data_IF_258230903240
#
_entry.id   IF_258230903240
#
_cell.length_a   1.000
_cell.length_b   1.000
_cell.length_c   1.000
_cell.angle_alpha   90.00
_cell.angle_beta   90.00
_cell.angle_gamma   90.00
#
_symmetry.space_group_name_H-M   'P 1'
#
loop_
_entity.id
_entity.type
_entity.pdbx_description
1 polymer ?
#
# COMPACT_ATOMS: atom_id res chain seq x y z
N UNK A 1 30.29 8.87 14.23
CA UNK A 1 29.66 8.17 13.71
C UNK A 1 28.60 6.94 14.23
N UNK A 2 27.38 6.88 13.49
CA UNK A 2 26.89 5.82 14.69
C UNK A 2 27.57 4.13 14.44
N UNK A 3 27.51 3.48 15.18
CA UNK A 3 27.41 1.76 15.56
C UNK A 3 27.25 0.98 14.22
N UNK A 4 26.17 1.66 13.44
CA UNK A 4 25.60 0.74 12.83
C UNK A 4 24.38 1.77 11.96
N UNK A 5 24.28 1.16 10.51
CA UNK A 5 23.24 1.70 9.29
C UNK A 5 22.01 0.92 9.75
N UNK A 6 22.10 -0.94 9.98
CA UNK A 6 21.18 -1.54 9.85
C UNK A 6 19.89 -1.60 10.60
N UNK A 7 18.97 -2.08 10.23
CA UNK A 7 17.51 -1.82 10.42
C UNK A 7 17.40 -3.11 11.76
N UNK A 8 17.76 -2.94 12.49
CA UNK A 8 17.49 -4.49 13.57
C UNK A 8 16.12 -4.85 13.82
N UNK A 9 15.82 -6.06 14.21
CA UNK A 9 14.64 -6.09 14.40
C UNK A 9 14.28 -5.82 15.82
N UNK A 10 12.89 -5.82 16.47
CA UNK A 10 12.57 -5.97 17.63
C UNK A 10 11.23 -7.37 17.54
N UNK A 11 11.09 -7.64 18.61
CA UNK A 11 10.27 -8.90 18.56
C UNK A 11 8.66 -8.13 18.36
N UNK A 12 8.23 -7.13 18.36
CA UNK A 12 7.18 -6.66 18.28
C UNK A 12 7.15 -5.31 17.35
N UNK A 13 6.55 -5.25 16.48
CA UNK A 13 6.86 -3.97 16.35
C UNK A 13 5.55 -2.73 16.19
N UNK A 14 5.21 -1.55 17.29
CA UNK A 14 4.41 -0.75 17.48
C UNK A 14 4.51 0.43 16.25
N UNK A 15 3.10 0.38 15.31
CA UNK A 15 3.02 0.69 13.96
C UNK A 15 2.07 2.23 14.38
N UNK A 16 2.42 3.46 14.07
CA UNK A 16 1.96 4.89 14.00
C UNK A 16 1.99 5.39 12.44
N UNK A 17 1.20 6.74 12.51
CA UNK A 17 1.11 6.88 11.92
C UNK A 17 -0.17 7.71 11.28
N UNK A 18 -0.35 8.46 10.53
CA UNK A 18 -1.60 9.23 10.06
C UNK A 18 -2.37 9.02 8.73
N UNK A 19 -3.71 8.39 8.96
CA UNK A 19 -4.32 9.12 6.94
C UNK A 19 -4.01 10.41 6.51
N UNK A 20 -3.63 10.91 5.30
CA UNK A 20 -3.37 11.81 5.30
C UNK A 20 -4.31 12.13 3.55
N UNK A 21 -4.97 13.49 3.80
CA UNK A 21 -5.70 13.74 2.54
C UNK A 21 -4.70 15.08 1.34
N UNK A 22 -5.74 14.47 0.59
CA UNK A 22 -5.47 14.95 -0.96
C UNK A 22 -6.07 16.52 -1.49
N UNK A 23 -5.10 17.21 -1.67
CA UNK A 23 -6.05 18.45 -2.25
C UNK A 23 -5.44 18.61 -3.85
N UNK A 24 -6.12 18.88 -4.65
CA UNK A 24 -5.80 18.94 -5.98
C UNK A 24 -4.68 17.87 -6.57
N UNK A 25 -5.35 16.59 -6.47
CA UNK A 25 -4.55 15.56 -7.26
C UNK A 25 -3.08 15.04 -6.32
N UNK A 26 -2.79 15.82 -5.26
CA UNK A 26 -1.23 15.86 -4.35
C UNK A 26 -2.06 15.92 -3.15
N UNK A 27 -1.24 14.42 -2.47
CA UNK A 27 -0.98 14.63 -1.22
C UNK A 27 -0.84 15.70 -0.11
N UNK A 28 -1.25 16.03 0.53
CA UNK A 28 -1.23 17.29 1.34
C UNK A 28 -0.92 17.39 2.70
N UNK A 29 -0.60 16.09 3.08
CA UNK A 29 -0.08 15.21 4.69
C UNK A 29 -0.71 16.05 5.36
N UNK A 30 -2.47 16.54 5.46
CA UNK A 30 -3.01 17.09 6.38
C UNK A 30 -3.87 15.36 6.92
N UNK A 31 -3.87 15.76 8.12
CA UNK A 31 -4.45 14.50 8.62
C UNK A 31 -6.01 14.63 8.70
N UNK A 32 -6.67 12.88 8.26
CA UNK A 32 -8.37 12.89 7.43
C UNK A 32 -8.98 12.60 8.94
N UNK A 33 -9.71 13.17 9.27
CA UNK A 33 -10.23 12.99 10.44
C UNK A 33 -11.78 11.87 9.75
N UNK A 34 -12.33 11.29 10.62
CA UNK A 34 -13.27 10.11 10.32
C UNK A 34 -12.89 8.89 9.46
N UNK A 35 -11.62 9.00 9.18
CA UNK A 35 -11.27 7.92 7.91
C UNK A 35 -11.36 6.70 8.71
N UNK A 36 -12.26 5.41 8.90
CA UNK A 36 -11.61 4.05 8.89
C UNK A 36 -10.32 3.12 8.47
N UNK A 37 -9.76 2.75 9.49
CA UNK A 37 -8.71 1.99 9.15
C UNK A 37 -8.97 0.52 9.79
N UNK A 38 -8.80 -0.25 8.89
CA UNK A 38 -9.08 -1.91 9.27
C UNK A 38 -7.63 -2.49 8.99
N UNK A 39 -6.79 -3.38 9.88
CA UNK A 39 -5.65 -4.09 9.37
C UNK A 39 -5.81 -5.32 9.49
N UNK A 40 -5.29 -6.25 8.40
CA UNK A 40 -5.44 -7.61 8.10
C UNK A 40 -3.59 -8.29 8.20
N UNK A 41 -3.80 -9.46 9.10
CA UNK A 41 -2.69 -10.27 8.19
C UNK A 41 -2.91 -11.22 7.93
N UNK A 42 -1.97 -10.91 6.53
CA UNK A 42 -1.82 -11.49 5.10
C UNK A 42 -0.96 -12.71 5.11
N UNK A 43 -1.42 -13.26 3.83
CA UNK A 43 -0.55 -14.87 3.43
C UNK A 43 0.46 -13.56 2.34
N UNK A 44 1.84 -13.73 2.26
CA UNK A 44 2.67 -13.33 1.17
C UNK A 44 2.60 -13.36 0.24
N UNK A 45 1.97 -15.05 0.26
CA UNK A 45 2.25 -15.30 -1.48
C UNK A 45 0.91 -15.34 -2.50
N UNK A 46 -0.35 -15.14 -1.63
CA UNK A 46 -1.35 -15.08 -1.85
C UNK A 46 -1.74 -14.12 -1.58
N UNK A 47 -1.78 -13.18 -1.07
CA UNK A 47 -2.43 -11.49 -0.25
C UNK A 47 -4.00 -11.75 0.36
N UNK A 48 -4.35 -13.08 0.57
CA UNK A 48 -5.62 -13.75 1.28
C UNK A 48 -5.06 -13.17 3.13
N UNK A 49 -6.42 -12.64 3.21
CA UNK A 49 -6.13 -12.43 4.71
C UNK A 49 -6.29 -13.76 5.28
N UNK A 50 -5.36 -14.30 6.61
CA UNK A 50 -5.25 -15.33 7.39
C UNK A 50 -6.35 -15.64 8.60
N UNK A 51 -7.21 -14.51 8.77
CA UNK A 51 -7.83 -14.58 9.96
C UNK A 51 -8.84 -13.32 9.58
N UNK A 52 -9.23 -13.03 10.83
CA UNK A 52 -10.00 -11.80 11.39
C UNK A 52 -9.02 -10.49 11.32
N UNK A 53 -9.86 -9.35 11.76
CA UNK A 53 -9.07 -8.09 11.52
C UNK A 53 -8.37 -8.17 13.02
N UNK A 54 -6.77 -7.28 12.46
CA UNK A 54 -5.78 -7.50 13.59
C UNK A 54 -5.70 -6.51 14.20
N UNK A 55 -6.65 -5.16 13.37
CA UNK A 55 -6.62 -3.79 14.38
C UNK A 55 -7.54 -3.13 13.16
N UNK A 56 -8.41 -2.05 13.84
CA UNK A 56 -9.36 -1.39 14.07
C UNK A 56 -9.76 -0.52 14.46
N UNK A 57 -9.81 1.55 13.52
CA UNK A 57 -9.70 2.32 14.13
C UNK A 57 -10.51 3.45 13.74
N UNK A 58 -10.84 4.68 13.76
CA UNK A 58 -11.30 5.57 13.21
C UNK A 58 -10.75 6.96 13.55
N UNK A 59 -10.11 7.60 12.58
CA UNK A 59 -9.36 8.70 12.65
C UNK A 59 -9.85 9.36 13.66
N UNK A 60 -9.43 10.74 14.80
CA UNK A 60 -9.41 11.77 15.31
C UNK A 60 -8.92 13.29 14.13
N UNK A 61 -9.22 13.76 14.71
CA UNK A 61 -9.04 15.75 13.87
C UNK A 61 -7.39 15.22 13.18
N UNK A 62 -6.30 14.62 13.55
CA UNK A 62 -5.07 14.95 13.28
C UNK A 62 -4.79 13.51 12.46
N UNK A 63 -5.53 12.76 12.29
CA UNK A 63 -5.81 11.18 10.85
C UNK A 63 -4.90 10.54 11.93
N UNK A 64 -4.48 10.24 13.14
CA UNK A 64 -3.92 9.24 13.62
C UNK A 64 -4.54 7.84 13.36
N UNK A 65 -3.83 6.77 13.16
CA UNK A 65 -4.50 5.55 13.23
C UNK A 65 -4.36 4.52 13.83
N UNK A 66 -2.63 4.65 14.45
CA UNK A 66 -1.92 3.93 15.20
C UNK A 66 -2.46 4.11 16.84
N UNK A 67 -1.87 3.28 17.57
CA UNK A 67 -1.14 2.31 17.76
C UNK A 67 -1.36 0.96 17.23
N UNK A 68 -0.85 0.29 16.58
CA UNK A 68 -0.74 -0.93 16.32
C UNK A 68 0.19 -1.92 16.63
N UNK A 69 0.31 -2.68 17.28
CA UNK A 69 1.78 -3.84 17.71
C UNK A 69 1.22 -5.17 16.82
N UNK A 70 2.12 -5.30 15.80
CA UNK A 70 2.13 -5.82 14.75
C UNK A 70 3.36 -6.80 15.25
N UNK A 71 3.44 -8.37 14.98
CA UNK A 71 4.80 -8.92 14.27
C UNK A 71 5.21 -8.93 13.59
N UNK A 72 7.03 -8.72 14.10
CA UNK A 72 7.70 -7.69 13.08
C UNK A 72 7.88 -8.81 12.09
N UNK A 73 7.51 -9.97 11.39
CA UNK A 73 7.44 -10.31 10.14
C UNK A 73 6.23 -10.98 9.56
N UNK A 74 5.36 -10.68 9.55
CA UNK A 74 3.68 -10.34 9.45
C UNK A 74 3.58 -9.41 8.12
N UNK A 75 3.09 -9.65 7.25
CA UNK A 75 2.54 -8.64 5.82
C UNK A 75 1.44 -8.53 6.05
N UNK A 76 0.59 -7.19 6.11
CA UNK A 76 -0.07 -6.47 6.46
C UNK A 76 -1.18 -6.02 5.24
N UNK A 77 -2.27 -6.14 5.29
CA UNK A 77 -3.55 -5.19 4.34
C UNK A 77 -3.86 -4.46 5.27
N UNK A 78 -3.77 -3.37 4.91
CA UNK A 78 -4.66 -1.49 5.72
C UNK A 78 -5.65 -1.58 4.77
N UNK A 79 -6.78 -1.16 4.91
CA UNK A 79 -8.21 -1.24 4.58
C UNK A 79 -8.30 0.27 4.74
N UNK A 80 -8.18 1.37 4.54
CA UNK A 80 -8.46 2.42 4.33
C UNK A 80 -10.13 3.05 3.71
N UNK A 81 -11.00 3.51 4.35
CA UNK A 81 -12.18 3.91 3.77
C UNK A 81 -12.43 5.51 4.67
N UNK A 82 -12.30 6.30 3.31
CA UNK A 82 -12.93 7.98 3.67
C UNK A 82 -14.38 7.84 2.67
N UNK A 83 -15.18 8.91 3.59
CA UNK A 83 -16.25 9.14 2.77
C UNK A 83 -16.12 9.83 1.62
N UNK A 84 -16.80 8.97 0.78
CA UNK A 84 -17.09 10.19 -0.66
C UNK A 84 -15.36 9.38 -1.83
N UNK A 85 -14.42 8.82 -1.23
CA UNK A 85 -13.51 8.15 -1.71
C UNK A 85 -13.40 6.40 -2.15
N UNK A 86 -12.61 5.95 -2.86
CA UNK A 86 -12.16 4.87 -3.08
C UNK A 86 -12.03 4.28 -1.84
N UNK A 87 -12.64 2.93 -1.84
CA UNK A 87 -11.44 1.95 -0.25
C UNK A 87 -10.68 1.53 -0.67
N UNK A 88 -9.20 1.67 -0.23
CA UNK A 88 -8.55 1.75 -1.21
C UNK A 88 -7.59 0.43 0.49
N UNK A 89 -7.06 -0.33 -0.26
CA UNK A 89 -6.48 -2.35 -0.25
C UNK A 89 -4.99 -1.68 -0.21
N UNK A 90 -4.17 -1.41 0.80
CA UNK A 90 -2.59 -1.17 0.78
C UNK A 90 -1.82 -2.25 1.25
N UNK A 91 -1.77 -3.17 0.98
CA UNK A 91 -0.29 -4.13 1.07
C UNK A 91 1.16 -3.88 1.20
N UNK A 92 1.53 -4.27 2.03
CA UNK A 92 3.03 -3.93 2.81
C UNK A 92 3.88 -5.19 3.13
N UNK A 93 5.03 -5.26 2.84
CA UNK A 93 6.24 -5.97 4.02
C UNK A 93 5.88 -5.52 5.03
N UNK A 94 6.67 -6.92 6.25
CA UNK A 94 7.22 -6.69 7.17
C UNK A 94 7.51 -5.54 7.72
N UNK A 95 7.06 -4.97 8.97
CA UNK A 95 7.83 -3.82 9.83
C UNK A 95 8.96 -4.42 10.74
N UNK A 96 10.57 -4.65 10.50
CA UNK A 96 10.91 -5.39 11.53
C UNK A 96 11.29 -4.59 12.96
N UNK A 97 10.54 -3.26 12.85
CA UNK A 97 10.71 -2.50 14.02
C UNK A 97 9.72 -1.32 14.17
N UNK A 98 9.49 -0.68 15.73
CA UNK A 98 8.78 0.08 15.54
C UNK A 98 8.80 1.38 14.77
N UNK A 99 7.68 2.50 13.97
CA UNK A 99 7.46 3.43 13.64
C UNK A 99 6.30 4.37 14.11
N UNK A 100 6.37 5.37 14.09
CA UNK A 100 5.74 6.47 14.08
C UNK A 100 5.26 7.24 13.17
N UNK A 101 6.26 7.23 11.66
CA UNK A 101 5.53 7.87 10.52
C UNK A 101 5.03 7.02 9.30
N UNK A 102 4.55 5.45 9.62
CA UNK A 102 3.61 4.72 8.73
C UNK A 102 2.25 5.52 8.25
N UNK A 103 2.78 6.70 7.16
CA UNK A 103 1.23 7.26 6.57
C UNK A 103 0.71 6.28 5.76
N UNK A 104 -0.84 6.59 6.16
CA UNK A 104 -1.96 6.21 4.83
C UNK A 104 -2.30 6.75 4.04
N UNK A 105 -2.22 6.07 2.61
CA UNK A 105 -2.53 7.43 1.35
C UNK A 105 -3.56 6.91 1.12
N UNK A 106 -4.88 7.18 0.76
CA UNK A 106 -5.76 6.44 -0.10
C UNK A 106 -5.24 6.69 -1.90
N UNK A 107 -5.87 6.00 -1.93
CA UNK A 107 -5.68 5.63 -3.65
C UNK A 107 -6.55 5.99 -4.47
N UNK A 108 -6.69 6.54 -5.70
CA UNK A 108 -7.50 6.52 -6.56
C UNK A 108 -7.61 6.31 -8.42
N UNK A 109 -8.77 6.53 -8.40
CA UNK A 109 -9.40 6.00 -10.25
C UNK A 109 -8.47 6.91 -11.04
N UNK A 110 -7.62 6.54 -11.65
CA UNK A 110 -7.58 7.58 -13.21
C UNK A 110 -8.94 7.31 -13.97
N UNK A 111 -8.59 8.54 -14.91
CA UNK A 111 -9.99 8.49 -15.70
C UNK A 111 -10.39 6.93 -16.55
N UNK A 112 -11.29 6.40 -16.13
CA UNK A 112 -11.88 5.54 -17.04
C UNK A 112 -11.57 3.78 -17.14
N UNK A 113 -10.72 4.13 -15.47
CA UNK A 113 -10.69 2.80 -14.55
C UNK A 113 -11.67 2.55 -13.78
N UNK A 114 -12.81 3.14 -13.85
CA UNK A 114 -14.08 3.29 -12.79
C UNK A 114 -14.82 1.61 -13.56
N UNK A 115 -14.43 1.86 -14.65
CA UNK A 115 -15.33 0.12 -15.26
C UNK A 115 -14.17 -0.68 -15.17
N UNK A 116 -13.28 -0.70 -14.82
CA UNK A 116 -12.19 -1.78 -14.88
C UNK A 116 -12.87 -3.16 -14.20
N UNK A 117 -11.66 -4.31 -14.22
CA UNK A 117 -12.40 -5.21 -13.31
C UNK A 117 -11.63 -5.07 -11.62
N UNK A 118 -10.74 -5.04 -11.92
CA UNK A 118 -9.49 -4.28 -10.66
C UNK A 118 -8.28 -3.62 -10.82
N UNK A 119 -8.06 -2.23 -10.27
CA UNK A 119 -6.82 -1.39 -10.25
C UNK A 119 -6.07 -1.67 -9.40
N UNK A 120 -5.24 -2.20 -9.54
CA UNK A 120 -3.99 -2.50 -8.56
C UNK A 120 -2.83 -1.33 -9.52
N UNK A 121 -2.03 -1.23 -8.24
CA UNK A 121 -0.93 0.21 -7.81
C UNK A 121 0.31 -0.40 -7.56
N UNK A 122 1.45 -0.37 -8.18
CA UNK A 122 2.82 -0.04 -7.11
C UNK A 122 2.90 0.98 -7.14
N UNK A 123 3.33 1.00 -5.40
CA UNK A 123 3.98 2.27 -5.02
C UNK A 123 5.02 2.11 -4.61
N UNK A 124 5.93 3.71 -4.92
CA UNK A 124 7.31 3.57 -3.91
C UNK A 124 7.65 4.86 -3.24
N UNK A 125 6.89 4.80 -2.19
CA UNK A 125 6.70 6.44 -1.48
C UNK A 125 7.94 7.23 -1.03
N UNK A 126 9.44 7.10 -1.13
CA UNK A 126 10.88 7.23 -1.12
C UNK A 126 11.43 6.94 -2.49
N UNK A 127 11.28 7.31 -3.70
CA UNK A 127 11.87 7.27 -4.54
C UNK A 127 10.91 7.29 -5.69
N UNK A 128 11.49 7.04 -7.01
CA UNK A 128 11.23 7.00 -8.50
C UNK A 128 11.64 5.12 -9.10
N UNK A 129 10.92 4.85 -9.80
CA UNK A 129 10.92 3.58 -10.63
C UNK A 129 11.99 3.73 -11.60
N UNK A 130 13.31 2.98 -11.70
CA UNK A 130 14.04 3.73 -12.98
C UNK A 130 14.12 2.24 -13.76
N UNK A 131 13.78 2.21 -14.98
CA UNK A 131 14.04 1.40 -16.35
C UNK A 131 15.62 1.07 -16.24
N UNK A 132 16.11 -0.04 -16.96
CA UNK A 132 17.34 -0.60 -16.67
C UNK A 132 18.12 -0.63 -15.09
N UNK A 133 17.88 -0.12 -14.10
CA UNK A 133 18.86 -0.15 -12.96
C UNK A 133 17.46 -0.89 -11.67
N UNK A 134 16.42 -0.87 -11.54
CA UNK A 134 15.39 -1.46 -10.97
C UNK A 134 14.70 -2.67 -11.52
N UNK A 135 14.21 -3.86 -10.86
CA UNK A 135 13.31 -4.50 -11.55
C UNK A 135 11.93 -4.45 -10.91
N UNK A 136 11.13 -4.10 -11.54
CA UNK A 136 10.34 -3.33 -10.97
C UNK A 136 8.46 -4.11 -11.75
N UNK A 137 7.76 -5.29 -11.08
CA UNK A 137 6.67 -5.90 -11.92
C UNK A 137 5.69 -5.80 -11.13
N UNK A 138 4.15 -5.58 -11.85
CA UNK A 138 3.31 -6.28 -11.11
C UNK A 138 2.28 -7.73 -12.06
N UNK A 139 2.04 -8.36 -11.53
CA UNK A 139 1.74 -9.57 -12.11
C UNK A 139 2.60 -10.22 -13.50
N UNK A 140 3.79 -10.17 -13.06
CA UNK A 140 4.90 -10.73 -13.71
C UNK A 140 5.34 -9.58 -14.83
N UNK A 141 5.21 -8.54 -14.71
CA UNK A 141 5.10 -7.35 -16.33
C UNK A 141 4.92 -6.15 -15.64
N UNK A 142 6.23 -5.31 -16.26
CA UNK A 142 6.31 -3.92 -16.00
C UNK A 142 5.33 -3.20 -16.06
N UNK A 143 4.62 -2.16 -14.96
CA UNK A 143 3.50 -2.00 -15.26
C UNK A 143 3.48 -0.40 -16.38
N UNK A 144 2.23 -0.22 -16.49
CA UNK A 144 2.27 1.21 -17.32
C UNK A 144 2.22 2.21 -16.45
N UNK A 145 2.63 3.20 -17.26
CA UNK A 145 2.51 4.79 -16.43
C UNK A 145 4.08 4.97 -16.01
N UNK A 146 5.26 4.35 -16.26
CA UNK A 146 6.60 4.76 -15.99
C UNK A 146 7.67 5.06 -17.29
N UNK A 147 7.93 5.97 -16.90
CA UNK A 147 8.86 6.95 -17.95
C UNK A 147 10.09 6.02 -18.12
N UNK A 148 10.47 5.99 -19.66
CA UNK A 148 11.64 5.53 -19.67
C UNK A 148 12.55 6.69 -19.74
N UNK A 149 14.01 6.26 -19.53
CA UNK A 149 15.11 7.53 -19.15
C UNK A 149 15.36 8.27 -17.79
N UNK A 150 15.20 9.67 -17.04
CA UNK A 150 15.42 10.00 -16.28
C UNK A 150 14.21 9.52 -14.85
N UNK A 151 14.49 8.54 -13.88
CA UNK A 151 13.13 8.44 -13.15
C UNK A 151 12.43 9.40 -12.35
N UNK A 152 10.99 9.52 -13.04
CA UNK A 152 10.11 10.48 -12.55
C UNK A 152 9.00 10.16 -12.05
N UNK A 153 8.83 8.76 -12.15
CA UNK A 153 7.07 8.29 -11.68
C UNK A 153 7.50 6.89 -10.13
N UNK A 154 6.72 7.39 -9.13
CA UNK A 154 6.86 6.77 -8.16
C UNK A 154 5.71 5.81 -8.09
N UNK A 155 4.80 5.39 -9.28
CA UNK A 155 3.39 4.79 -8.97
C UNK A 155 3.57 4.06 -10.50
N UNK A 156 3.28 2.90 -10.40
CA UNK A 156 3.14 2.08 -11.86
C UNK A 156 1.35 1.31 -11.71
N UNK A 157 0.44 1.14 -12.33
CA UNK A 157 -0.47 0.80 -12.63
C UNK A 157 -0.74 -0.44 -13.54
N UNK A 158 -1.66 -1.54 -12.99
CA UNK A 158 -2.59 -2.88 -14.02
C UNK A 158 -3.48 -2.47 -13.79
N UNK A 159 -4.83 -2.04 -14.97
CA UNK A 159 -5.73 -2.53 -15.20
C UNK A 159 -6.55 -3.84 -15.50
N UNK A 160 -7.07 -4.59 -14.48
CA UNK A 160 -7.52 -6.20 -14.79
C UNK A 160 -8.85 -6.03 -15.52
N UNK A 161 -8.77 -6.87 -15.94
CA UNK A 161 -10.69 -6.93 -16.74
C UNK A 161 -11.48 -7.90 -15.97
N UNK A 162 -12.71 -7.54 -15.86
CA UNK A 162 -13.77 -8.16 -14.71
C UNK A 162 -13.44 -9.62 -14.38
N UNK A 163 -13.54 -9.77 -13.44
CA UNK A 163 -13.31 -11.66 -13.00
C UNK A 163 -13.34 -11.63 -11.72
N UNK A 164 -13.35 -12.90 -11.32
CA UNK A 164 -12.62 -13.16 -9.44
C UNK A 164 -12.13 -12.86 -9.07
N UNK A 165 -11.78 -12.23 -7.63
CA UNK A 165 -10.90 -12.12 -6.86
C UNK A 165 -9.80 -12.92 -7.20
N UNK A 166 -8.77 -12.96 -7.50
CA UNK A 166 -7.18 -13.28 -7.50
C UNK A 166 -6.16 -12.20 -7.16
N UNK A 167 -4.96 -13.65 -6.76
CA UNK A 167 -3.35 -13.42 -6.15
C UNK A 167 -2.56 -12.94 -7.93
N UNK A 168 -1.85 -11.37 -7.21
CA UNK A 168 -1.02 -10.75 -8.21
C UNK A 168 0.66 -10.76 -7.65
N UNK A 169 1.42 -11.23 -8.22
CA UNK A 169 2.88 -11.38 -7.80
C UNK A 169 2.95 -9.51 -8.03
N UNK A 170 3.64 -8.84 -6.58
CA UNK A 170 4.57 -7.65 -6.97
C UNK A 170 6.13 -7.54 -6.81
N UNK A 171 6.79 -7.12 -7.22
CA UNK A 171 8.12 -7.40 -7.01
C UNK A 171 8.65 -5.66 -7.04
N UNK A 172 9.48 -5.47 -6.50
CA UNK A 172 10.76 -4.50 -6.41
C UNK A 172 12.04 -4.48 -5.67
N UNK A 173 13.25 -4.74 -6.89
CA UNK A 173 14.16 -5.21 -7.02
C UNK A 173 14.22 -6.65 -5.69
N UNK A 174 14.61 -6.55 -4.76
CA UNK A 174 14.15 -8.18 -3.78
C UNK A 174 13.51 -8.53 -2.96
N UNK A 175 12.30 -6.60 -2.74
CA UNK A 175 11.32 -6.90 -2.40
C UNK A 175 10.28 -7.84 -2.86
N UNK A 176 9.49 -8.85 -2.63
CA UNK A 176 8.01 -9.77 -3.44
C UNK A 176 7.33 -9.84 -2.92
N UNK A 177 6.26 -10.17 -3.00
CA UNK A 177 4.87 -10.62 -2.46
C UNK A 177 3.61 -10.92 -3.18
N UNK A 178 2.10 -10.79 -2.84
CA UNK A 178 1.37 -10.95 -3.64
C UNK A 178 0.30 -9.98 -2.76
N UNK A 179 -0.60 -9.40 -3.78
CA UNK A 179 -1.95 -8.98 -2.97
C UNK A 179 -2.86 -9.20 -3.68
N UNK A 180 -3.90 -9.28 -3.24
CA UNK A 180 -5.34 -9.67 -3.90
C UNK A 180 -5.88 -8.58 -4.63
N UNK A 181 -6.57 -9.27 -5.78
CA UNK A 181 -7.57 -7.96 -6.45
C UNK A 181 -8.43 -8.04 -5.95
N UNK A 182 -9.11 -6.49 -5.54
CA UNK A 182 -10.92 -6.46 -5.23
C UNK A 182 -11.53 -5.77 -6.33
N UNK A 183 -12.54 -5.80 -6.99
CA UNK A 183 -13.20 -5.62 -7.58
C UNK A 183 -13.59 -3.88 -7.42
N UNK A 184 -13.53 -3.53 -8.60
CA UNK A 184 -13.48 -2.07 -8.92
C UNK A 184 -14.95 -1.19 -8.99
N UNK A 185 -15.86 -2.33 -9.81
CA UNK A 185 -17.14 -2.32 -8.97
C UNK A 185 -17.88 -1.84 -7.79
N UNK A 186 -16.99 -2.45 -6.63
CA UNK A 186 -17.22 -1.94 -5.25
C UNK A 186 -16.31 -0.36 -4.63
N UNK A 187 -16.01 0.12 -5.44
CA UNK A 187 -15.16 1.39 -5.83
C UNK A 187 -14.03 0.98 -4.95
N UNK A 188 -13.25 -0.33 -4.80
CA UNK A 188 -12.24 -0.71 -4.67
C UNK A 188 -11.02 -0.41 -5.12
N UNK A 189 -9.70 0.45 -4.66
CA UNK A 189 -8.26 0.03 -5.26
C UNK A 189 -7.41 -0.46 -4.72
N UNK A 190 -6.39 -1.19 -5.10
CA UNK A 190 -5.66 -2.29 -4.37
C UNK A 190 -3.75 -0.80 -4.57
N UNK A 191 -3.13 -1.17 -3.57
CA UNK A 191 -1.67 -0.76 -3.66
C UNK A 191 -0.79 -1.88 -3.04
N UNK A 192 -0.03 -2.30 -3.54
CA UNK A 192 1.19 -2.66 -3.60
C UNK A 192 2.37 -1.73 -2.63
N UNK A 193 2.33 -1.42 -1.68
CA UNK A 193 3.26 -0.27 -1.56
C UNK A 193 4.65 -0.90 -0.99
N UNK A 194 5.97 -0.87 -1.61
CA UNK A 194 7.14 -1.02 -1.29
C UNK A 194 7.85 -0.08 -0.60
N UNK A 195 8.78 -0.59 0.13
CA UNK A 195 9.19 -0.02 1.83
C UNK A 195 10.80 0.01 1.82
N UNK A 196 11.22 -1.21 1.24
CA UNK A 196 13.05 -1.70 0.91
C UNK A 196 13.74 -1.13 -0.18
#
# INVERSE_FOLDING_TARGET
>A
MPSRTEILPEAQSVLNGNVTGMTAGSYDNLGVPGARVTVYAVDPLTGQRRGEKVHSTTTGADGAWGPFTAASDAFHEFVVEIEGQPITHIYRAPFPRGTDVLHLRAGGFAKGEESAGSVLLISRPRGYFGHGRDIFQIDGKVPGGINEGVPGVSIGRLVLPAGAPRSVPVRFNLESFAVRSWPAAERRVVIAEFHY
#
